data_IF_229949986422
#
_entry.id   IF_229949986422
#
_cell.length_a   1.000
_cell.length_b   1.000
_cell.length_c   1.000
_cell.angle_alpha   90.00
_cell.angle_beta   90.00
_cell.angle_gamma   90.00
#
_symmetry.space_group_name_H-M   'P 1'
#
loop_
_entity.id
_entity.type
_entity.pdbx_description
1 polymer ?
#
# COMPACT_ATOMS: atom_id res chain seq x y z
N UNK A 1 -2.24 16.34 -8.48
CA UNK A 1 -1.59 17.32 -8.10
C UNK A 1 -2.29 18.48 -7.90
N UNK A 2 -2.02 19.19 -6.70
CA UNK A 2 -2.66 20.23 -6.53
C UNK A 2 -1.59 21.71 -6.59
N UNK A 3 -1.99 22.55 -7.53
CA UNK A 3 -1.28 24.09 -7.38
C UNK A 3 -2.00 24.77 -6.33
N UNK A 4 -1.57 25.65 -5.72
CA UNK A 4 -2.08 26.72 -5.57
C UNK A 4 -0.93 28.14 -5.13
N UNK A 5 -1.72 29.09 -5.08
CA UNK A 5 -1.26 30.46 -5.03
C UNK A 5 -2.02 31.38 -4.61
N UNK A 6 -2.16 31.66 -3.15
CA UNK A 6 -3.42 32.56 -2.13
C UNK A 6 -4.14 31.61 -1.00
N UNK A 7 -4.23 31.54 0.06
CA UNK A 7 -4.51 32.75 1.08
C UNK A 7 -3.89 32.93 2.64
N UNK A 8 -3.15 32.19 2.75
CA UNK A 8 -2.27 32.97 4.28
C UNK A 8 -0.82 32.12 4.40
N UNK A 9 0.01 31.81 3.65
CA UNK A 9 1.40 31.09 3.49
C UNK A 9 1.70 30.42 2.75
N UNK A 10 3.10 30.10 2.02
CA UNK A 10 4.39 30.73 1.81
C UNK A 10 4.26 31.08 0.54
N UNK A 11 5.31 31.96 -0.05
CA UNK A 11 6.02 31.66 -1.02
C UNK A 11 5.81 31.72 -2.89
N UNK A 12 4.74 31.91 -3.19
CA UNK A 12 3.72 32.57 -4.36
C UNK A 12 4.74 34.00 -4.40
N UNK A 13 4.77 34.37 -5.81
CA UNK A 13 4.87 35.72 -6.48
C UNK A 13 3.54 36.18 -7.52
N UNK A 14 3.50 37.01 -8.06
CA UNK A 14 2.66 37.93 -6.57
C UNK A 14 2.17 37.69 -5.35
N UNK A 15 2.28 38.11 -4.77
CA UNK A 15 1.52 38.12 -3.23
C UNK A 15 0.41 38.64 -3.49
N UNK A 16 -0.60 38.69 -4.65
CA UNK A 16 -2.16 39.14 -4.92
C UNK A 16 -2.22 37.99 -5.49
N UNK A 17 -3.60 37.55 -5.31
CA UNK A 17 -4.73 37.01 -6.30
C UNK A 17 -4.47 37.48 -7.54
N UNK A 18 -4.17 36.18 -8.87
CA UNK A 18 -4.30 36.34 -9.83
C UNK A 18 -5.34 35.36 -10.70
N UNK A 19 -5.95 35.97 -11.91
CA UNK A 19 -7.12 35.19 -12.30
C UNK A 19 -7.11 33.69 -12.86
N UNK A 20 -5.19 33.68 -13.33
CA UNK A 20 -5.16 32.40 -13.56
C UNK A 20 -3.70 32.16 -13.42
N UNK A 21 -2.95 30.39 -13.21
CA UNK A 21 -2.11 30.97 -12.21
C UNK A 21 -0.63 30.47 -13.45
N UNK A 22 -0.94 31.03 -14.64
CA UNK A 22 0.11 31.14 -15.48
C UNK A 22 0.76 32.48 -15.39
N UNK A 23 -0.23 33.41 -14.85
CA UNK A 23 0.66 34.80 -14.43
C UNK A 23 0.98 34.63 -12.75
N UNK A 24 1.28 33.69 -12.77
CA UNK A 24 2.19 33.87 -11.27
C UNK A 24 3.57 33.73 -11.26
N UNK A 25 4.33 34.21 -11.36
CA UNK A 25 6.10 33.97 -11.14
C UNK A 25 6.61 33.04 -10.60
N UNK A 26 6.05 32.45 -9.76
CA UNK A 26 6.34 30.88 -8.69
C UNK A 26 4.77 30.64 -7.91
N UNK A 27 4.84 29.33 -7.91
CA UNK A 27 3.77 28.65 -7.33
C UNK A 27 4.37 27.55 -6.51
N UNK A 28 3.14 27.43 -5.20
CA UNK A 28 3.30 26.10 -4.72
C UNK A 28 2.42 24.63 -5.40
N UNK A 29 3.34 23.16 -4.88
CA UNK A 29 2.92 22.59 -5.49
C UNK A 29 2.83 20.74 -4.69
N UNK A 30 1.51 20.73 -4.52
CA UNK A 30 1.24 19.67 -3.67
C UNK A 30 1.00 18.44 -4.42
N UNK A 31 2.08 17.21 -3.92
CA UNK A 31 2.41 16.13 -4.95
C UNK A 31 1.09 14.85 -3.84
N UNK A 32 0.24 14.31 -4.71
CA UNK A 32 -0.77 13.31 -4.02
C UNK A 32 -0.98 12.24 -4.89
N UNK A 33 -0.48 11.34 -4.35
CA UNK A 33 -0.90 9.54 -4.64
C UNK A 33 -2.40 9.08 -4.94
N UNK A 34 -2.77 8.21 -5.30
CA UNK A 34 -4.37 7.57 -4.90
C UNK A 34 -4.45 7.79 -3.69
N UNK A 35 -5.88 8.56 -3.65
CA UNK A 35 -6.76 8.43 -2.11
C UNK A 35 -5.91 9.41 -1.17
N UNK A 36 -5.63 10.49 -1.76
CA UNK A 36 -4.63 11.41 -1.06
C UNK A 36 -3.41 10.83 -0.22
N UNK A 37 -2.91 9.72 -0.79
CA UNK A 37 -1.39 9.23 -0.17
C UNK A 37 -0.18 10.11 -0.51
N UNK A 38 0.73 10.05 0.66
CA UNK A 38 1.92 10.88 0.55
C UNK A 38 2.92 10.14 -0.77
N UNK A 39 3.28 10.96 -1.21
CA UNK A 39 4.26 10.87 -2.52
C UNK A 39 5.20 11.67 -1.99
N UNK A 40 6.69 10.70 -2.08
CA UNK A 40 7.87 10.72 -2.65
C UNK A 40 8.44 11.13 -3.91
N UNK A 41 8.73 12.56 -3.93
CA UNK A 41 9.00 13.09 -5.50
C UNK A 41 10.44 12.32 -5.42
N UNK A 42 11.31 12.16 -4.94
CA UNK A 42 12.73 11.67 -5.05
C UNK A 42 12.58 9.96 -6.04
N UNK A 43 11.32 9.70 -5.66
CA UNK A 43 11.08 8.12 -7.00
C UNK A 43 10.85 8.59 -8.00
N UNK A 44 10.38 9.40 -8.10
CA UNK A 44 9.59 10.00 -9.60
C UNK A 44 10.07 11.00 -10.77
N UNK A 45 11.64 10.85 -10.88
CA UNK A 45 12.08 10.95 -12.11
C UNK A 45 12.14 12.62 -12.03
N UNK A 46 11.49 13.07 -11.07
CA UNK A 46 12.13 14.99 -11.09
C UNK A 46 13.28 14.97 -11.25
N UNK A 47 13.25 15.96 -12.46
CA UNK A 47 14.96 16.85 -12.54
C UNK A 47 15.50 17.13 -11.17
N UNK A 48 16.74 16.92 -10.78
CA UNK A 48 17.35 17.32 -10.02
C UNK A 48 17.28 19.13 -9.24
N UNK A 49 17.20 19.67 -9.84
CA UNK A 49 16.75 21.07 -10.13
C UNK A 49 15.36 21.31 -9.35
N UNK A 50 14.90 21.00 -10.00
CA UNK A 50 12.99 21.10 -9.24
C UNK A 50 12.99 20.07 -8.63
N UNK A 51 13.50 18.94 -7.97
CA UNK A 51 13.54 18.17 -6.79
C UNK A 51 13.87 18.99 -5.48
N UNK A 52 14.92 19.57 -5.69
CA UNK A 52 15.66 20.88 -4.39
C UNK A 52 14.23 21.71 -3.50
N UNK A 53 13.18 22.00 -4.48
CA UNK A 53 12.48 22.82 -4.38
C UNK A 53 11.32 21.90 -3.42
N UNK A 54 11.84 20.27 -3.28
CA UNK A 54 10.46 19.84 -2.58
C UNK A 54 11.15 19.68 -1.04
N UNK A 55 10.17 19.60 0.20
CA UNK A 55 10.22 19.29 1.63
C UNK A 55 10.61 18.13 1.44
N UNK A 56 11.66 17.75 1.97
CA UNK A 56 11.57 16.30 2.43
C UNK A 56 10.55 15.75 3.47
N UNK A 57 10.06 14.30 2.88
CA UNK A 57 8.35 14.12 3.89
C UNK A 57 9.07 13.22 5.53
N UNK A 58 10.01 13.56 5.91
CA UNK A 58 10.30 12.89 6.73
C UNK A 58 9.93 12.39 8.21
N UNK A 59 8.66 13.11 8.18
CA UNK A 59 7.23 12.51 9.50
C UNK A 59 6.05 12.51 9.44
N UNK A 60 5.49 13.24 8.32
CA UNK A 60 3.72 12.97 8.57
C UNK A 60 3.05 13.48 7.28
N UNK A 61 3.61 14.08 6.28
CA UNK A 61 2.61 15.16 5.03
C UNK A 61 3.46 15.02 3.73
N UNK A 62 2.75 14.56 3.19
CA UNK A 62 2.69 15.21 1.65
C UNK A 62 3.76 15.91 1.09
N UNK A 63 4.53 15.60 0.07
CA UNK A 63 5.78 16.61 -0.31
C UNK A 63 5.29 17.91 -0.91
N UNK A 64 5.72 18.86 -0.54
CA UNK A 64 5.52 20.10 -0.78
C UNK A 64 6.39 20.45 -1.67
N UNK A 65 6.28 21.39 -2.91
CA UNK A 65 7.63 21.69 -3.52
C UNK A 65 6.96 23.56 -3.86
N UNK A 66 7.64 24.34 -3.64
CA UNK A 66 7.98 26.22 -3.15
C UNK A 66 8.66 26.25 -4.71
N UNK A 67 8.12 27.62 -4.84
CA UNK A 67 8.94 28.24 -5.90
C UNK A 67 8.73 27.42 -6.75
N UNK A 68 7.76 26.75 -7.18
CA UNK A 68 7.87 26.59 -8.72
C UNK A 68 7.27 27.21 -9.66
N UNK A 69 8.23 27.62 -10.88
CA UNK A 69 7.64 28.04 -12.34
C UNK A 69 6.96 27.13 -13.18
N UNK A 70 6.18 27.81 -13.90
CA UNK A 70 5.34 27.24 -14.96
C UNK A 70 6.04 25.62 -15.86
N UNK A 71 7.61 26.06 -16.17
CA UNK A 71 8.44 25.55 -16.57
C UNK A 71 8.60 24.16 -15.48
N UNK A 72 8.99 24.40 -14.34
CA UNK A 72 8.99 23.20 -12.84
C UNK A 72 7.67 22.68 -13.09
N UNK A 73 6.58 23.05 -13.34
CA UNK A 73 5.09 22.57 -13.00
C UNK A 73 5.30 21.48 -14.34
N UNK A 74 5.50 22.05 -15.52
CA UNK A 74 5.43 21.14 -16.78
C UNK A 74 6.36 19.81 -16.24
N UNK A 75 7.56 19.89 -15.81
CA UNK A 75 8.12 18.68 -15.76
C UNK A 75 8.08 17.84 -14.15
N UNK A 76 6.85 18.56 -13.50
CA UNK A 76 6.07 17.75 -12.50
C UNK A 76 5.31 16.62 -12.92
N UNK A 77 4.74 17.27 -13.87
CA UNK A 77 3.52 16.97 -14.74
C UNK A 77 4.08 15.77 -15.34
N UNK A 78 5.07 16.26 -16.05
CA UNK A 78 5.87 15.16 -17.01
C UNK A 78 6.26 13.92 -15.87
N UNK A 79 6.97 14.36 -14.71
CA UNK A 79 7.48 13.03 -13.74
C UNK A 79 5.96 12.40 -13.17
N UNK A 80 5.19 12.43 -13.12
CA UNK A 80 3.75 11.98 -12.67
C UNK A 80 3.06 11.20 -13.94
N UNK A 81 2.85 11.78 -14.88
CA UNK A 81 2.23 11.38 -16.05
C UNK A 81 3.42 9.73 -15.66
N UNK A 82 4.69 9.96 -16.24
CA UNK A 82 5.68 8.90 -16.04
C UNK A 82 5.31 7.65 -14.81
N UNK A 83 5.26 8.40 -13.91
CA UNK A 83 4.96 7.82 -12.63
C UNK A 83 4.00 6.91 -12.63
N UNK A 84 2.68 7.59 -13.35
CA UNK A 84 1.85 6.41 -13.22
C UNK A 84 1.54 5.43 -14.41
N UNK A 85 2.73 5.03 -15.25
CA UNK A 85 3.10 4.10 -15.78
C UNK A 85 4.23 3.09 -14.83
N UNK A 86 5.00 3.41 -13.84
CA UNK A 86 5.47 2.90 -12.79
C UNK A 86 4.81 2.65 -11.47
N UNK A 87 4.85 1.48 -11.04
CA UNK A 87 4.59 1.43 -9.81
C UNK A 87 5.16 1.25 -8.74
N UNK A 88 6.36 1.75 -8.46
CA UNK A 88 7.40 2.11 -7.67
C UNK A 88 7.81 3.32 -7.76
N UNK A 89 6.81 4.52 -8.34
CA UNK A 89 7.35 5.98 -8.78
C UNK A 89 6.61 6.75 -7.33
N UNK A 90 6.97 7.40 -7.27
CA UNK A 90 6.24 8.54 -6.18
C UNK A 90 5.80 7.77 -4.77
N UNK A 91 6.63 6.06 -4.65
CA UNK A 91 6.40 5.34 -2.61
C UNK A 91 7.18 6.09 -1.85
N UNK A 92 6.54 6.34 -1.13
CA UNK A 92 7.69 6.79 0.16
C UNK A 92 9.12 5.58 0.39
N UNK A 93 10.04 6.29 0.49
CA UNK A 93 11.82 5.51 1.16
C UNK A 93 11.23 5.01 2.37
N UNK A 94 10.98 3.78 3.15
CA UNK A 94 11.58 3.64 4.19
C UNK A 94 9.91 3.44 5.26
N UNK A 95 9.53 3.60 4.94
CA UNK A 95 7.74 3.69 5.57
C UNK A 95 6.57 3.53 4.23
N UNK A 96 5.91 2.29 4.55
CA UNK A 96 4.81 2.40 3.89
C UNK A 96 4.04 1.67 5.19
N UNK A 97 3.42 2.81 5.94
CA UNK A 97 2.64 2.16 6.93
C UNK A 97 1.65 1.20 7.42
N UNK A 98 2.04 -0.15 7.00
CA UNK A 98 0.78 -0.85 7.49
C UNK A 98 0.38 -1.02 8.61
N UNK A 99 1.70 -0.57 9.99
CA UNK A 99 1.11 0.21 10.75
C UNK A 99 -0.80 0.51 11.36
N UNK A 100 -1.27 -0.29 11.92
CA UNK A 100 -2.38 0.19 11.97
C UNK A 100 -3.78 -0.32 10.77
N UNK A 101 -3.31 -1.23 9.37
CA UNK A 101 -3.91 -0.85 8.30
C UNK A 101 -4.82 -2.13 9.05
N UNK A 102 -6.43 -2.15 8.21
CA UNK A 102 -7.05 -3.28 7.80
C UNK A 102 -6.77 -4.64 6.68
N UNK A 103 -6.66 -5.43 6.40
CA UNK A 103 -6.86 -6.21 5.60
C UNK A 103 -7.69 -7.80 6.08
N UNK A 104 -7.49 -8.68 5.08
CA UNK A 104 -8.62 -9.27 4.92
C UNK A 104 -8.20 -10.62 4.04
N UNK A 105 -8.36 -12.09 4.43
CA UNK A 105 -8.12 -13.73 4.20
C UNK A 105 -9.74 -14.11 3.86
N UNK A 106 -9.53 -14.50 2.73
CA UNK A 106 -10.76 -15.57 2.35
C UNK A 106 -10.02 -16.85 2.69
N UNK A 107 -11.20 -17.77 3.27
CA UNK A 107 -10.79 -19.01 4.29
C UNK A 107 -12.15 -19.95 3.50
N UNK A 108 -12.27 -20.87 4.10
CA UNK A 108 -13.19 -21.79 4.22
C UNK A 108 -14.08 -21.57 5.84
N UNK A 109 -15.33 -21.98 5.59
CA UNK A 109 -15.90 -20.96 7.22
C UNK A 109 -15.42 -21.95 8.37
N UNK A 110 -15.43 -23.30 8.44
CA UNK A 110 -14.37 -23.97 9.55
C UNK A 110 -12.84 -23.50 9.84
N UNK A 111 -12.18 -23.03 8.39
CA UNK A 111 -10.87 -22.37 8.73
C UNK A 111 -10.77 -20.97 9.43
N UNK A 112 -11.84 -20.39 8.68
CA UNK A 112 -12.38 -19.51 9.56
C UNK A 112 -12.38 -18.73 11.00
N UNK A 113 -13.38 -20.19 10.99
CA UNK A 113 -13.32 -20.59 12.52
C UNK A 113 -12.75 -21.08 13.44
N UNK A 114 -11.38 -21.33 13.16
CA UNK A 114 -10.46 -21.88 13.74
C UNK A 114 -9.45 -21.01 13.96
N UNK A 115 -9.28 -20.39 12.95
CA UNK A 115 -8.34 -18.90 12.91
C UNK A 115 -9.17 -17.50 13.65
N UNK A 116 -10.39 -18.17 14.28
CA UNK A 116 -10.49 -16.90 15.12
C UNK A 116 -10.69 -17.32 16.27
N UNK A 117 -10.40 -18.93 16.76
CA UNK A 117 -10.48 -19.16 17.82
C UNK A 117 -9.11 -19.93 18.55
N UNK A 118 -8.19 -20.82 17.53
CA UNK A 118 -7.07 -20.60 17.56
C UNK A 118 -5.58 -19.65 17.43
N UNK A 119 -6.08 -18.69 16.05
CA UNK A 119 -5.02 -17.76 15.63
C UNK A 119 -4.66 -18.60 14.26
N UNK A 120 -3.86 -18.04 13.80
CA UNK A 120 -2.97 -18.09 12.43
C UNK A 120 -2.06 -19.60 12.62
N UNK A 121 -2.37 -20.60 12.07
CA UNK A 121 -1.14 -21.34 12.11
C UNK A 121 -0.34 -21.76 10.90
N UNK A 122 0.79 -20.87 10.89
CA UNK A 122 1.74 -21.21 9.44
C UNK A 122 1.68 -22.46 9.23
N UNK A 123 1.90 -23.74 9.74
CA UNK A 123 1.98 -24.82 9.34
C UNK A 123 0.56 -25.49 8.41
N UNK A 124 -0.15 -24.86 8.55
CA UNK A 124 -1.25 -24.49 7.89
C UNK A 124 -1.52 -23.56 6.55
N UNK A 125 -0.50 -22.83 6.14
CA UNK A 125 -0.53 -21.74 5.31
C UNK A 125 -0.87 -21.98 4.25
N UNK A 126 -0.71 -21.47 3.23
CA UNK A 126 -0.69 -21.82 1.58
C UNK A 126 0.75 -21.48 1.63
N UNK A 127 0.99 -22.60 0.24
CA UNK A 127 2.20 -21.76 -0.27
C UNK A 127 2.01 -20.60 -1.76
N UNK A 128 2.32 -19.85 -1.25
CA UNK A 128 1.95 -19.04 -2.77
C UNK A 128 3.28 -18.34 -3.41
N UNK A 129 3.08 -17.23 -4.28
CA UNK A 129 4.19 -16.59 -5.08
C UNK A 129 5.29 -16.20 -4.24
N UNK A 130 5.15 -15.78 -2.23
CA UNK A 130 6.03 -15.42 -1.69
C UNK A 130 6.61 -16.75 -1.00
N UNK A 131 6.13 -17.89 -1.32
CA UNK A 131 6.28 -19.13 -0.13
C UNK A 131 5.14 -18.98 0.42
N UNK A 132 5.75 -20.04 2.17
CA UNK A 132 4.82 -20.51 3.20
C UNK A 132 4.66 -18.95 3.70
N UNK A 133 3.89 -18.73 3.28
CA UNK A 133 3.40 -17.45 4.57
C UNK A 133 1.68 -17.05 4.35
N UNK A 134 0.53 -16.19 5.49
CA UNK A 134 -0.44 -16.22 5.84
C UNK A 134 -0.78 -14.91 4.62
N UNK A 135 -1.70 -15.47 3.44
CA UNK A 135 -1.99 -14.55 2.29
C UNK A 135 -3.27 -13.56 2.48
N UNK A 136 -2.92 -11.89 3.08
CA UNK A 136 -4.12 -11.08 3.16
C UNK A 136 -4.35 -9.97 1.94
N UNK A 137 -5.50 -9.72 2.00
CA UNK A 137 -5.45 -8.97 0.74
C UNK A 137 -5.82 -7.15 1.53
N UNK A 138 -5.78 -6.19 0.56
CA UNK A 138 -5.71 -4.76 1.16
C UNK A 138 -7.28 -4.61 1.02
N UNK A 139 -8.20 -5.33 0.06
CA UNK A 139 -9.79 -5.05 0.29
C UNK A 139 -10.62 -6.32 0.28
N UNK A 140 -11.35 -6.15 1.64
CA UNK A 140 -12.37 -7.47 1.31
C UNK A 140 -13.11 -7.97 -0.36
N UNK A 141 -13.45 -7.21 -0.96
CA UNK A 141 -13.62 -7.79 -2.01
C UNK A 141 -12.46 -8.98 -2.88
N UNK A 142 -11.49 -7.97 -2.71
CA UNK A 142 -10.27 -9.12 -3.30
C UNK A 142 -9.89 -10.26 -2.76
N UNK A 143 -10.19 -9.96 -1.10
CA UNK A 143 -9.65 -11.41 -0.71
C UNK A 143 -11.05 -12.87 -1.08
N UNK A 144 -12.13 -11.89 -1.06
CA UNK A 144 -13.43 -12.98 -1.42
C UNK A 144 -13.20 -13.34 -2.63
N UNK A 145 -12.51 -12.42 -3.75
CA UNK A 145 -12.86 -12.90 -5.12
C UNK A 145 -11.52 -13.78 -5.08
N UNK A 146 -10.88 -13.57 -4.49
CA UNK A 146 -9.14 -14.84 -4.56
C UNK A 146 -9.37 -16.31 -3.75
N UNK A 147 -10.53 -16.50 -3.41
CA UNK A 147 -11.43 -17.42 -2.47
C UNK A 147 -12.49 -18.37 -3.12
N UNK A 148 -13.48 -17.00 -4.12
CA UNK A 148 -14.35 -17.53 -4.60
C UNK A 148 -14.37 -18.55 -5.85
N UNK A 149 -12.85 -18.12 -6.60
CA UNK A 149 -13.07 -18.86 -7.53
C UNK A 149 -12.01 -20.49 -7.28
N UNK A 150 -12.40 -20.61 -5.81
CA UNK A 150 -12.23 -22.36 -4.97
C UNK A 150 -13.39 -22.85 -4.33
N UNK A 151 -14.27 -22.21 -4.55
CA UNK A 151 -15.41 -22.54 -4.18
C UNK A 151 -16.75 -23.08 -5.44
N UNK A 152 -16.02 -23.79 -5.91
CA UNK A 152 -17.36 -25.02 -7.19
C UNK A 152 -17.94 -25.66 -5.83
N UNK A 153 -19.06 -24.94 -5.78
CA UNK A 153 -20.60 -25.98 -5.34
C UNK A 153 -20.20 -26.38 -3.75
N UNK A 154 -21.07 -25.37 -3.39
CA UNK A 154 -21.56 -25.74 -1.92
C UNK A 154 -21.39 -25.32 -0.55
N UNK A 155 -19.98 -24.97 -0.89
CA UNK A 155 -19.31 -23.87 0.87
C UNK A 155 -19.10 -22.53 0.94
N UNK A 156 -20.22 -22.16 1.72
CA UNK A 156 -20.08 -20.48 1.83
C UNK A 156 -18.83 -20.09 2.12
N UNK A 157 -17.54 -19.51 1.30
CA UNK A 157 -16.91 -19.47 1.98
C UNK A 157 -16.49 -18.07 2.44
N UNK A 158 -15.70 -17.66 3.91
CA UNK A 158 -15.70 -16.59 4.71
C UNK A 158 -15.12 -15.91 4.60
N UNK A 159 -14.79 -14.56 5.34
CA UNK A 159 -13.96 -13.75 5.13
C UNK A 159 -13.73 -12.77 6.37
N UNK A 160 -12.39 -13.33 6.95
CA UNK A 160 -11.80 -12.90 8.06
C UNK A 160 -11.34 -11.35 7.76
N UNK A 161 -11.57 -10.46 8.60
CA UNK A 161 -10.32 -9.17 8.67
C UNK A 161 -9.64 -9.29 10.02
N UNK A 162 -8.70 -8.15 9.59
CA UNK A 162 -7.29 -8.23 10.65
C UNK A 162 -7.12 -7.35 10.70
N UNK A 163 -6.06 -6.42 12.01
CA UNK A 163 -5.49 -5.33 11.85
C UNK A 163 -4.03 -5.56 12.13
N UNK A 164 -3.04 -4.59 11.87
CA UNK A 164 -1.69 -4.81 11.32
C UNK A 164 -1.26 -4.43 12.52
N UNK A 165 -0.30 -4.84 13.52
CA UNK A 165 0.56 -4.22 14.62
C UNK A 165 1.11 -3.12 14.41
N UNK A 166 1.61 -1.98 14.79
CA UNK A 166 2.05 -0.63 14.72
C UNK A 166 3.86 -0.72 14.33
N UNK A 167 4.42 -2.12 15.37
CA UNK A 167 5.78 -2.07 15.23
C UNK A 167 5.99 -3.44 14.17
N UNK A 168 5.36 -4.10 12.92
CA UNK A 168 5.05 -4.65 12.22
C UNK A 168 6.10 -4.44 10.70
N UNK A 169 7.09 -5.17 10.80
CA UNK A 169 8.27 -4.94 9.72
C UNK A 169 7.99 -5.76 8.35
N UNK A 170 6.94 -4.73 7.90
CA UNK A 170 6.06 -5.14 6.77
C UNK A 170 7.29 -4.73 5.44
N UNK A 171 8.15 -5.34 4.70
CA UNK A 171 8.64 -4.37 3.59
C UNK A 171 7.79 -4.80 2.08
N UNK A 172 7.68 -3.14 1.79
CA UNK A 172 7.15 -2.89 0.56
C UNK A 172 8.02 -2.81 -0.70
N UNK A 173 7.94 -4.14 -1.47
CA UNK A 173 8.56 -4.52 -2.79
C UNK A 173 8.72 -3.20 -3.52
N UNK A 174 7.52 -2.45 -3.38
CA UNK A 174 7.25 -1.39 -4.65
C UNK A 174 8.32 -0.35 -4.42
N UNK A 175 8.79 -0.23 -2.88
CA UNK A 175 9.91 0.69 -2.38
C UNK A 175 11.33 0.10 -2.87
N UNK A 176 12.21 0.91 -3.50
CA UNK A 176 13.65 0.34 -3.84
C UNK A 176 14.30 -0.45 -2.90
N UNK A 177 14.28 0.19 -1.61
CA UNK A 177 15.24 0.28 -0.15
C UNK A 177 14.65 -1.31 0.49
N UNK A 178 13.55 -1.49 0.35
CA UNK A 178 12.61 -2.40 0.70
C UNK A 178 12.85 -3.79 -0.61
N UNK A 179 12.80 -3.34 -1.53
CA UNK A 179 13.11 -4.34 -2.70
C UNK A 179 14.62 -4.75 -2.61
N UNK A 180 15.72 -3.89 -2.70
CA UNK A 180 17.13 -4.20 -2.24
C UNK A 180 17.17 -4.94 -0.64
N UNK A 181 16.80 -4.52 0.20
CA UNK A 181 16.68 -5.41 1.27
C UNK A 181 15.99 -7.33 1.38
N UNK A 182 14.94 -7.11 0.26
CA UNK A 182 14.25 -8.74 0.37
C UNK A 182 15.39 -9.06 -0.50
N UNK A 183 15.88 -8.37 -1.57
CA UNK A 183 16.52 -9.36 -2.37
C UNK A 183 18.46 -9.49 -1.41
N UNK A 184 19.02 -9.01 -0.83
CA UNK A 184 20.01 -8.89 -0.19
C UNK A 184 19.89 -10.01 0.78
N UNK A 185 18.59 -10.18 1.38
CA UNK A 185 18.22 -11.25 2.10
C UNK A 185 18.62 -12.55 2.07
N UNK A 186 18.43 -13.25 0.64
CA UNK A 186 18.55 -14.44 -0.01
C UNK A 186 16.95 -15.06 -0.10
N UNK A 187 16.07 -14.88 0.62
CA UNK A 187 14.86 -15.36 0.99
C UNK A 187 14.45 -15.91 -0.44
N UNK A 188 14.72 -14.86 -1.47
CA UNK A 188 14.20 -15.17 -2.90
C UNK A 188 14.70 -16.70 -3.09
N UNK A 189 15.45 -17.26 -2.38
CA UNK A 189 16.23 -18.60 -3.16
C UNK A 189 15.34 -19.51 -2.22
N UNK A 190 14.60 -19.31 -1.28
CA UNK A 190 13.91 -20.46 -0.44
C UNK A 190 12.75 -20.15 -0.47
N UNK A 191 12.03 -19.79 -1.40
CA UNK A 191 10.53 -19.87 -1.64
C UNK A 191 9.41 -20.67 -2.00
N UNK A 192 10.33 -21.98 -2.07
CA UNK A 192 10.43 -23.41 -2.45
C UNK A 192 10.20 -24.17 -0.29
N UNK A 193 10.55 -23.64 0.47
CA UNK A 193 10.99 -24.49 1.04
C UNK A 193 10.15 -24.46 2.51
N UNK A 194 10.10 -25.29 2.95
CA UNK A 194 9.70 -25.44 4.58
C UNK A 194 10.33 -24.37 5.47
N UNK A 195 9.73 -23.68 6.55
CA UNK A 195 10.56 -22.74 7.46
C UNK A 195 10.95 -21.59 6.99
N UNK A 196 10.79 -20.99 5.83
CA UNK A 196 11.12 -19.97 4.96
C UNK A 196 10.42 -18.43 5.92
N UNK A 197 9.31 -18.88 6.58
CA UNK A 197 8.41 -17.66 7.30
C UNK A 197 9.30 -18.06 8.53
N UNK A 198 9.82 -18.84 9.34
CA UNK A 198 10.69 -18.73 10.19
C UNK A 198 11.95 -18.05 9.85
N UNK A 199 12.86 -18.29 8.54
CA UNK A 199 13.59 -17.24 8.34
C UNK A 199 13.16 -16.09 8.40
N UNK A 200 12.77 -15.60 7.31
CA UNK A 200 12.44 -14.14 7.68
C UNK A 200 11.98 -13.67 8.51
N UNK A 201 11.27 -14.07 9.76
CA UNK A 201 11.11 -13.21 11.14
C UNK A 201 12.18 -13.38 11.03
N UNK A 202 13.73 -14.16 11.66
CA UNK A 202 14.85 -14.27 11.88
C UNK A 202 15.16 -13.17 11.20
N UNK A 203 15.64 -12.90 10.24
CA UNK A 203 15.93 -11.51 9.50
C UNK A 203 15.03 -10.09 9.69
N UNK A 204 14.27 -10.20 10.34
CA UNK A 204 13.44 -9.27 10.76
C UNK A 204 12.87 -8.64 9.81
N UNK A 205 11.98 -9.32 9.55
CA UNK A 205 11.16 -9.02 8.19
C UNK A 205 10.08 -10.30 8.70
N UNK A 206 8.55 -9.64 8.63
CA UNK A 206 7.33 -9.83 9.11
C UNK A 206 6.08 -9.99 8.36
N UNK A 207 6.65 -9.90 6.94
CA UNK A 207 6.01 -9.83 5.64
C UNK A 207 6.51 -8.74 4.97
N UNK A 208 5.95 -9.61 3.48
CA UNK A 208 6.17 -8.41 2.59
C UNK A 208 4.88 -8.38 1.36
N UNK A 209 5.05 -7.45 0.82
CA UNK A 209 3.78 -6.45 -0.40
C UNK A 209 4.58 -6.37 -1.58
N UNK A 210 3.94 -6.70 -2.50
CA UNK A 210 3.89 -6.75 -3.81
C UNK A 210 2.54 -6.51 -4.68
N UNK A 211 2.35 -5.53 -5.22
CA UNK A 211 1.23 -5.20 -5.93
C UNK A 211 0.60 -6.17 -7.34
N UNK A 212 1.67 -7.08 -7.99
CA UNK A 212 1.89 -8.07 -8.91
C UNK A 212 0.82 -9.12 -8.18
N UNK A 213 0.89 -9.62 -6.93
CA UNK A 213 0.32 -10.81 -6.37
C UNK A 213 -1.31 -10.08 -5.58
N UNK A 214 -1.48 -8.72 -5.53
CA UNK A 214 -2.48 -8.23 -5.09
C UNK A 214 -2.84 -8.36 -3.71
N UNK A 215 -1.69 -8.85 -2.78
CA UNK A 215 -1.78 -8.87 -1.41
C UNK A 215 -0.57 -9.20 -0.76
N UNK A 216 -0.67 -9.05 0.47
CA UNK A 216 0.63 -8.90 1.82
C UNK A 216 0.85 -10.91 2.08
N UNK A 217 1.91 -11.37 2.01
CA UNK A 217 2.44 -12.41 2.83
C UNK A 217 3.38 -12.28 4.16
N UNK A 218 2.40 -12.46 4.92
CA UNK A 218 2.51 -12.52 6.34
C UNK A 218 3.43 -13.72 6.76
N UNK A 219 4.31 -13.42 7.14
CA UNK A 219 5.88 -14.77 7.68
C UNK A 219 5.95 -14.72 9.33
N UNK A 220 5.11 -13.66 10.12
CA UNK A 220 4.94 -13.33 11.52
C UNK A 220 3.66 -13.37 11.77
N UNK A 221 2.84 -14.44 12.25
CA UNK A 221 1.24 -14.31 12.65
C UNK A 221 0.87 -13.23 13.64
N UNK A 222 2.08 -12.89 14.52
CA UNK A 222 1.97 -12.31 16.21
C UNK A 222 2.02 -10.79 15.74
N UNK A 223 2.18 -10.35 14.17
CA UNK A 223 1.72 -8.73 13.92
C UNK A 223 0.70 -8.93 13.37
N UNK A 224 -0.28 -9.81 12.73
CA UNK A 224 -1.70 -9.23 13.00
C UNK A 224 -2.53 -9.55 13.89
N UNK A 225 -3.53 -9.26 14.05
CA UNK A 225 -5.05 -9.37 15.21
C UNK A 225 -6.27 -9.53 14.64
N UNK A 226 -6.71 -10.72 14.53
CA UNK A 226 -8.28 -11.21 13.82
C UNK A 226 -8.57 -10.29 14.75
N UNK A 227 -9.84 -9.49 14.33
CA UNK A 227 -11.25 -8.37 14.48
C UNK A 227 -12.24 -9.50 14.39
N UNK A 228 -12.46 -10.91 13.38
CA UNK A 228 -13.69 -11.48 13.19
C UNK A 228 -13.97 -11.25 11.94
N UNK A 229 -15.17 -12.59 11.19
CA UNK A 229 -15.28 -12.68 10.34
C UNK A 229 -16.13 -11.49 10.09
N UNK A 230 -16.41 -10.98 8.35
CA UNK A 230 -16.56 -10.19 8.11
C UNK A 230 -18.46 -10.25 7.77
N UNK A 231 -19.92 -9.49 7.56
CA UNK A 231 -20.69 -10.03 7.64
C UNK A 231 -21.12 -9.95 6.31
N UNK A 232 -21.38 -10.85 5.31
CA UNK A 232 -22.22 -10.79 4.06
C UNK A 232 -22.94 -9.45 4.13
N UNK A 233 -22.55 -8.99 2.96
CA UNK A 233 -23.98 -7.62 2.71
C UNK A 233 -24.78 -8.97 2.39
N UNK A 234 -25.88 -8.13 2.83
CA UNK A 234 -27.31 -8.58 3.05
C UNK A 234 -27.83 -8.52 1.56
N UNK A 235 -27.63 -9.07 0.96
CA UNK A 235 -28.28 -9.02 0.01
C UNK A 235 -30.35 -8.72 0.03
N UNK A 236 -30.15 -7.64 -1.16
CA UNK A 236 -31.67 -7.25 -1.41
C UNK A 236 -32.39 -8.22 -1.62
N UNK A 237 -33.69 -7.75 -0.44
CA UNK A 237 -35.05 -8.28 -0.53
C UNK A 237 -35.37 -8.63 -2.11
N UNK A 238 -35.34 -9.77 -2.62
CA UNK A 238 -35.69 -10.18 -3.61
C UNK A 238 -37.70 -10.09 -3.55
N UNK A 239 -38.06 -8.77 -3.99
CA UNK A 239 -39.55 -8.72 -4.21
C UNK A 239 -40.19 -9.61 -5.33
N UNK A 240 -40.86 -10.50 -4.82
CA UNK A 240 -41.15 -11.84 -5.41
C UNK A 240 -42.37 -11.34 -5.88
N UNK A 241 -42.39 -11.07 -6.86
CA UNK A 241 -43.26 -10.84 -8.15
C UNK A 241 -44.59 -11.57 -7.92
N UNK A 242 -45.99 -11.06 -7.98
CA UNK A 242 -47.65 -11.69 -8.11
C UNK A 242 -47.84 -12.70 -8.68
#
# INVERSE_FOLDING_TARGET
MSAQADHAGYRCSPARRLDTLEEYDTVEVVIYGPFQMAVDPTTMEIPGDVLAKFTSPEEDGVAIGCYLTMDDISKVELAIARASLNPNAGIPRGTTGWAGRRVFHGASEDDAHDIEENGISMTKSSKGYFGEAFYVAEEEELARSNYAEFSDDENDGAVLEFVIAHEARILDLRNSKDAEKWQTSGLERHLGEQGLAGEAVRKGIDGVYDRSVGGLAIYNPDIIRCLGMVSKPSGELTSSPP
#
